data_IF_914816046795
#
_entry.id   IF_914816046795
#
_cell.length_a   1.000
_cell.length_b   1.000
_cell.length_c   1.000
_cell.angle_alpha   90.00
_cell.angle_beta   90.00
_cell.angle_gamma   90.00
#
_symmetry.space_group_name_H-M   'P 1'
#
loop_
_entity.id
_entity.type
_entity.pdbx_description
1 polymer ?
#
# COMPACT_ATOMS: atom_id res chain seq x y z
N UNK A 1 5.02 18.22 20.35
CA UNK A 1 3.71 19.13 19.68
C UNK A 1 3.83 20.06 18.54
N UNK A 2 2.86 19.62 17.75
CA UNK A 2 2.87 20.55 16.04
C UNK A 2 1.72 20.91 15.79
N UNK A 3 1.45 22.28 15.46
CA UNK A 3 0.90 22.90 15.36
C UNK A 3 0.45 23.21 13.71
N UNK A 4 -1.24 22.47 12.70
CA UNK A 4 -1.16 22.90 12.08
C UNK A 4 -2.34 23.87 11.89
N UNK A 5 -1.79 25.34 11.01
CA UNK A 5 -2.53 26.41 11.31
C UNK A 5 -2.82 26.72 9.82
N UNK A 6 -3.97 27.81 9.26
CA UNK A 6 -4.58 27.96 8.13
C UNK A 6 -4.82 26.75 7.49
N UNK A 7 -5.68 26.17 8.14
CA UNK A 7 -6.32 24.75 7.42
C UNK A 7 -7.36 26.04 6.74
N UNK A 8 -7.49 25.44 5.47
CA UNK A 8 -8.57 26.35 4.83
C UNK A 8 -10.19 24.84 5.15
N UNK A 9 -9.91 23.73 4.52
CA UNK A 9 -11.47 23.00 4.92
C UNK A 9 -10.09 21.91 5.65
N UNK A 10 -11.01 21.08 6.80
CA UNK A 10 -10.33 20.35 7.71
C UNK A 10 -11.47 18.89 7.40
N UNK A 11 -11.21 17.52 6.67
CA UNK A 11 -12.27 16.63 6.98
C UNK A 11 -11.62 15.78 7.96
N UNK A 12 -12.73 15.25 9.16
CA UNK A 12 -11.82 14.80 9.77
C UNK A 12 -13.55 13.36 10.44
N UNK A 13 -13.21 12.21 11.21
CA UNK A 13 -14.22 11.64 11.68
C UNK A 13 -14.31 12.64 13.17
N UNK A 14 -15.87 12.41 12.90
CA UNK A 14 -16.71 12.82 14.22
C UNK A 14 -16.95 11.75 15.02
N UNK A 15 -16.13 11.40 15.90
CA UNK A 15 -16.59 10.32 17.15
C UNK A 15 -18.52 10.27 17.63
N UNK A 16 -18.95 11.40 17.92
CA UNK A 16 -20.12 11.54 18.31
C UNK A 16 -21.29 11.23 17.13
N UNK A 17 -21.26 11.56 16.16
CA UNK A 17 -22.13 11.51 14.82
C UNK A 17 -22.17 10.22 13.94
N UNK A 18 -20.61 9.54 14.32
CA UNK A 18 -20.00 8.88 13.58
C UNK A 18 -19.93 8.54 12.13
N UNK A 19 -20.07 9.94 11.38
CA UNK A 19 -19.67 10.19 10.09
C UNK A 19 -18.39 11.43 10.08
N UNK A 20 -17.99 11.57 8.74
CA UNK A 20 -17.36 12.55 8.02
C UNK A 20 -17.66 13.49 8.28
N UNK A 21 -17.09 14.73 9.37
CA UNK A 21 -17.43 16.24 9.07
C UNK A 21 -16.10 16.93 8.04
N UNK A 22 -16.80 18.03 8.19
CA UNK A 22 -15.59 18.93 7.30
C UNK A 22 -16.22 20.22 7.94
N UNK A 23 -14.82 20.83 8.37
CA UNK A 23 -14.76 22.27 9.30
C UNK A 23 -14.28 23.57 8.57
N UNK A 24 -14.20 24.51 8.64
CA UNK A 24 -13.39 25.18 8.21
C UNK A 24 -12.54 26.22 8.61
N UNK A 25 -11.69 26.77 8.31
CA UNK A 25 -10.54 27.77 9.25
C UNK A 25 -10.36 27.85 10.03
N UNK A 26 -9.75 26.32 10.31
CA UNK A 26 -9.48 26.05 11.72
C UNK A 26 -8.22 25.39 11.65
N UNK A 27 -7.50 25.32 13.07
CA UNK A 27 -6.12 24.62 13.60
C UNK A 27 -6.64 23.19 14.06
N UNK A 28 -5.30 22.98 14.19
CA UNK A 28 -5.00 21.18 14.65
C UNK A 28 -3.86 21.12 16.09
N UNK A 29 -3.68 20.94 17.02
CA UNK A 29 -2.73 20.35 18.00
C UNK A 29 -2.66 19.22 17.49
N UNK A 30 -1.26 18.84 17.65
CA UNK A 30 -1.07 17.12 17.66
C UNK A 30 0.09 16.93 18.20
N UNK A 31 -0.15 15.76 19.29
CA UNK A 31 1.35 15.75 20.14
C UNK A 31 1.36 14.15 20.25
N UNK A 32 2.93 13.70 19.77
CA UNK A 32 3.38 12.52 19.18
C UNK A 32 2.33 12.27 18.26
N UNK A 33 1.35 10.55 18.47
CA UNK A 33 0.19 10.29 17.52
C UNK A 33 -0.97 10.82 17.59
N UNK A 34 -1.40 11.84 18.56
CA UNK A 34 -2.66 12.30 18.66
C UNK A 34 -2.85 13.29 18.60
N UNK A 35 -4.06 13.67 17.83
CA UNK A 35 -4.70 14.96 17.42
C UNK A 35 -5.59 15.21 19.14
N UNK A 36 -4.90 16.23 19.94
CA UNK A 36 -5.28 16.78 21.12
C UNK A 36 -6.61 17.94 21.13
N UNK A 37 -6.55 18.52 19.76
CA UNK A 37 -6.97 20.03 20.00
C UNK A 37 -7.38 20.03 18.37
N UNK A 38 -8.68 20.19 18.11
CA UNK A 38 -9.27 20.61 16.64
C UNK A 38 -9.99 22.26 17.14
N UNK A 39 -10.19 23.41 16.47
CA UNK A 39 -10.97 24.23 16.52
C UNK A 39 -10.13 25.71 16.41
N UNK A 40 -10.68 27.23 16.83
CA UNK A 40 -10.20 28.11 16.23
C UNK A 40 -9.36 29.02 17.52
N UNK A 41 -8.32 29.64 17.20
CA UNK A 41 -7.51 29.97 17.86
C UNK A 41 -7.14 29.93 19.11
N UNK A 42 -6.39 27.99 18.57
CA UNK A 42 -5.51 27.19 19.51
C UNK A 42 -4.39 27.92 20.59
N UNK A 43 -3.90 27.38 21.18
CA UNK A 43 -2.66 27.68 22.07
C UNK A 43 -1.42 28.00 21.26
N UNK A 44 -0.61 28.64 21.52
CA UNK A 44 0.78 29.02 20.51
C UNK A 44 1.55 27.83 20.59
N UNK A 45 2.08 26.98 19.77
CA UNK A 45 3.47 25.92 19.53
C UNK A 45 4.54 26.45 18.93
N UNK A 46 5.57 25.96 19.07
CA UNK A 46 6.85 26.17 18.43
C UNK A 46 6.62 25.85 17.46
N UNK A 47 6.35 24.69 17.05
CA UNK A 47 6.01 23.77 15.79
C UNK A 47 5.16 23.91 14.86
N UNK A 48 5.60 24.84 14.31
CA UNK A 48 3.97 25.38 13.49
C UNK A 48 4.52 24.66 11.62
N UNK A 49 3.23 24.44 11.37
CA UNK A 49 3.36 23.75 9.47
C UNK A 49 1.92 25.05 9.15
N UNK A 50 1.93 25.75 8.47
CA UNK A 50 1.44 26.64 8.11
C UNK A 50 0.62 25.63 6.50
N UNK A 51 -0.94 25.64 6.35
CA UNK A 51 -1.32 24.86 5.53
C UNK A 51 -1.42 25.67 4.40
N UNK A 52 -1.63 26.78 4.47
CA UNK A 52 -2.06 28.29 2.83
C UNK A 52 -2.47 27.72 2.86
N UNK A 53 -4.27 27.63 3.52
CA UNK A 53 -5.76 27.90 3.35
C UNK A 53 -5.75 26.09 2.51
N UNK A 54 -5.26 24.91 2.27
CA UNK A 54 -5.59 23.92 1.54
C UNK A 54 -6.31 23.01 2.66
N UNK A 55 -6.57 22.35 1.73
CA UNK A 55 -7.40 20.83 2.31
C UNK A 55 -6.73 19.69 3.12
N UNK A 56 -7.05 19.57 4.22
CA UNK A 56 -6.53 18.85 5.24
C UNK A 56 -7.20 17.04 5.34
N UNK A 57 -6.82 16.13 5.14
CA UNK A 57 -7.33 14.94 5.47
C UNK A 57 -6.97 14.29 6.37
N UNK A 58 -7.42 12.95 6.76
CA UNK A 58 -6.60 12.14 7.70
C UNK A 58 -6.05 11.46 6.32
N UNK A 59 -4.61 10.97 6.49
CA UNK A 59 -4.24 9.55 5.42
C UNK A 59 -5.01 8.74 4.71
N UNK A 60 -4.46 8.86 3.82
CA UNK A 60 -5.61 7.11 2.72
C UNK A 60 -5.17 6.08 3.24
N UNK A 61 -6.15 5.33 3.73
CA UNK A 61 -5.77 3.96 4.14
C UNK A 61 -6.23 3.10 2.44
N UNK A 62 -5.53 2.23 2.55
CA UNK A 62 -5.60 1.07 0.67
C UNK A 62 -5.63 0.19 1.33
N UNK A 63 -7.02 -0.48 1.25
CA UNK A 63 -7.29 -1.34 1.76
C UNK A 63 -7.13 -2.99 0.66
N UNK A 64 -6.75 -2.82 -0.48
CA UNK A 64 -6.33 -4.10 -1.15
C UNK A 64 -5.02 -3.99 -2.01
N UNK A 65 -3.98 -3.83 -1.87
CA UNK A 65 -2.86 -3.69 -2.57
C UNK A 65 -2.18 -5.22 -3.18
N UNK A 66 -1.08 -5.47 -3.73
CA UNK A 66 -0.11 -6.07 -4.31
C UNK A 66 1.05 -5.71 -4.45
N UNK A 67 1.96 -4.80 -3.41
CA UNK A 67 3.10 -4.21 -3.69
C UNK A 67 4.22 -4.98 -4.03
N UNK A 68 4.28 -6.70 -3.47
CA UNK A 68 5.28 -7.04 -3.47
C UNK A 68 5.85 -7.78 -4.94
N UNK A 69 6.07 -7.37 -5.73
CA UNK A 69 6.84 -7.75 -7.10
C UNK A 69 7.91 -6.99 -7.39
N UNK A 70 8.43 -7.86 -8.39
CA UNK A 70 9.85 -7.02 -9.14
C UNK A 70 10.04 -6.08 -10.02
N UNK A 71 9.24 -6.82 -11.48
CA UNK A 71 8.90 -5.76 -12.23
C UNK A 71 7.34 -5.49 -12.38
N UNK A 72 6.63 -4.15 -13.30
CA UNK A 72 5.73 -3.66 -13.31
C UNK A 72 5.25 -4.63 -14.91
N UNK A 73 3.99 -4.43 -14.90
CA UNK A 73 3.28 -5.47 -16.39
C UNK A 73 2.65 -4.42 -17.26
N UNK A 74 3.61 -2.92 -17.33
CA UNK A 74 3.16 -2.00 -18.75
C UNK A 74 3.02 -2.43 -19.94
N UNK A 75 4.28 -3.38 -20.53
CA UNK A 75 4.05 -3.81 -21.64
C UNK A 75 2.89 -4.16 -21.91
N UNK A 76 1.67 -4.64 -20.48
CA UNK A 76 0.69 -6.05 -21.15
C UNK A 76 -0.57 -4.85 -20.96
N UNK A 77 -0.25 -4.24 -20.39
CA UNK A 77 -1.42 -3.15 -20.34
C UNK A 77 -1.19 -1.93 -21.69
N UNK A 78 -0.26 -1.82 -22.43
CA UNK A 78 -0.04 -1.19 -23.41
C UNK A 78 -0.29 -2.08 -24.94
N UNK A 79 -0.15 -3.80 -24.41
CA UNK A 79 -0.53 -4.98 -25.09
C UNK A 79 -2.20 -4.45 -25.77
N UNK A 80 -3.00 -4.43 -24.13
CA UNK A 80 -4.49 -4.28 -24.14
C UNK A 80 -4.94 -3.16 -24.70
N UNK A 81 -4.31 -2.31 -25.00
CA UNK A 81 -4.73 -0.87 -25.29
C UNK A 81 -4.48 -1.01 -27.44
N UNK A 82 -3.86 -2.24 -27.45
CA UNK A 82 -3.80 -2.23 -29.17
C UNK A 82 -4.74 -3.70 -29.18
N UNK A 83 -5.72 -3.71 -28.30
CA UNK A 83 -6.88 -4.86 -28.80
C UNK A 83 -6.43 -6.01 -28.23
N UNK A 84 -5.01 -6.37 -27.76
CA UNK A 84 -4.62 -8.00 -27.12
C UNK A 84 -5.90 -8.48 -26.36
N UNK A 85 -6.54 -9.59 -26.42
CA UNK A 85 -6.73 -10.61 -25.29
C UNK A 85 -5.79 -11.13 -24.01
N UNK A 86 -6.71 -11.18 -23.06
CA UNK A 86 -5.59 -11.81 -22.04
C UNK A 86 -5.07 -13.32 -22.79
N UNK A 87 -6.00 -14.10 -23.18
CA UNK A 87 -5.19 -14.81 -23.65
C UNK A 87 -4.13 -14.84 -24.91
N UNK A 88 -3.88 -13.72 -25.48
CA UNK A 88 -2.26 -13.50 -25.95
C UNK A 88 -1.64 -12.73 -25.39
N UNK A 89 -1.68 -12.83 -24.00
CA UNK A 89 -1.04 -11.94 -23.03
C UNK A 89 -0.55 -13.45 -22.07
N UNK A 90 -0.78 -13.86 -21.71
CA UNK A 90 -0.48 -15.16 -21.28
C UNK A 90 0.19 -16.33 -22.46
N UNK A 91 -0.06 -16.25 -23.78
CA UNK A 91 0.71 -16.93 -24.43
C UNK A 91 1.90 -15.99 -24.90
N UNK A 92 2.06 -14.65 -24.97
CA UNK A 92 3.52 -13.83 -24.68
C UNK A 92 4.55 -14.13 -23.52
N UNK A 93 4.03 -15.60 -22.50
CA UNK A 93 4.86 -15.32 -21.40
C UNK A 93 4.38 -14.38 -20.28
N UNK A 94 3.37 -13.40 -20.59
CA UNK A 94 3.09 -12.10 -19.47
C UNK A 94 2.31 -13.26 -18.63
N UNK A 95 1.12 -12.04 -17.66
CA UNK A 95 0.46 -12.51 -16.50
C UNK A 95 0.75 -12.83 -15.18
N UNK A 96 0.11 -13.19 -14.84
CA UNK A 96 0.77 -13.76 -12.86
C UNK A 96 1.94 -14.94 -13.30
N UNK A 97 2.04 -15.00 -14.18
CA UNK A 97 3.05 -16.61 -14.53
C UNK A 97 4.57 -15.61 -14.74
N UNK A 98 4.57 -14.50 -15.64
CA UNK A 98 5.57 -13.84 -14.90
C UNK A 98 6.10 -12.73 -13.92
N UNK A 99 4.96 -12.56 -12.99
CA UNK A 99 5.48 -11.88 -11.60
C UNK A 99 6.01 -12.78 -10.78
N UNK A 100 5.05 -14.47 -11.07
CA UNK A 100 5.81 -15.50 -9.79
C UNK A 100 6.65 -15.57 -10.57
N UNK A 101 8.43 -15.83 -11.89
CA UNK A 101 8.97 -16.37 -12.01
C UNK A 101 10.12 -15.33 -11.34
N UNK A 102 9.61 -14.14 -11.70
CA UNK A 102 10.61 -12.55 -11.36
C UNK A 102 10.58 -12.94 -9.86
N UNK A 103 9.56 -13.21 -9.02
CA UNK A 103 9.75 -12.84 -7.70
C UNK A 103 10.25 -14.23 -6.80
N UNK A 104 9.94 -15.19 -7.27
CA UNK A 104 10.82 -16.58 -6.90
C UNK A 104 12.60 -16.47 -7.14
N UNK A 105 12.63 -15.80 -8.28
CA UNK A 105 13.95 -15.30 -8.67
C UNK A 105 14.96 -14.37 -8.26
N UNK A 106 14.48 -13.49 -8.10
CA UNK A 106 14.79 -12.03 -7.31
C UNK A 106 15.62 -12.48 -6.07
N UNK A 107 16.32 -11.25 -6.09
CA UNK A 107 17.86 -11.57 -4.49
C UNK A 107 16.42 -10.33 -3.87
N UNK A 108 16.47 -10.55 -2.56
CA UNK A 108 15.80 -10.40 -1.42
C UNK A 108 16.11 -8.83 -1.39
N UNK A 109 17.17 -8.48 -1.20
CA UNK A 109 17.74 -6.71 -0.82
C UNK A 109 17.15 -6.15 -2.07
N UNK A 110 17.28 -6.74 -3.59
CA UNK A 110 16.40 -6.16 -4.30
C UNK A 110 14.64 -5.77 -4.19
N UNK A 111 14.53 -6.81 -3.96
CA UNK A 111 12.83 -7.15 -3.50
C UNK A 111 12.24 -6.34 -2.51
N UNK A 112 13.30 -5.92 -1.64
CA UNK A 112 12.78 -4.94 -0.22
C UNK A 112 13.30 -3.46 -0.78
N UNK A 113 14.29 -2.98 -1.79
CA UNK A 113 14.51 -1.82 -2.55
C UNK A 113 13.49 -1.89 -3.88
N UNK A 114 12.75 -2.31 -4.25
CA UNK A 114 11.64 -2.08 -5.04
C UNK A 114 10.19 -1.80 -4.09
N UNK A 115 10.46 -2.68 -3.25
CA UNK A 115 8.83 -2.59 -2.31
C UNK A 115 8.87 -0.82 -1.65
N UNK A 116 10.05 -0.97 -1.07
CA UNK A 116 10.34 0.55 -0.17
C UNK A 116 10.06 1.77 -1.42
N UNK A 117 10.43 1.72 -2.34
CA UNK A 117 9.97 2.46 -3.23
C UNK A 117 8.88 2.88 -3.69
N UNK A 118 8.25 1.91 -3.91
CA UNK A 118 6.57 1.74 -4.02
C UNK A 118 6.01 2.34 -2.66
N UNK A 119 6.25 2.17 -1.44
CA UNK A 119 5.61 3.13 -0.58
C UNK A 119 6.32 4.45 -0.31
N UNK A 120 7.69 4.48 -0.76
CA UNK A 120 7.53 5.86 -1.05
C UNK A 120 6.46 6.86 -2.41
N UNK A 121 6.05 5.81 -3.10
CA UNK A 121 4.93 6.62 -4.10
C UNK A 121 3.77 6.82 -3.60
N UNK A 122 3.30 5.69 -2.18
CA UNK A 122 2.14 5.04 -1.81
C UNK A 122 1.85 6.46 -0.85
N UNK A 123 3.05 7.37 -0.10
CA UNK A 123 3.00 7.83 0.82
C UNK A 123 2.67 9.48 0.14
N UNK A 124 3.79 9.61 -0.75
CA UNK A 124 3.72 10.73 -1.23
C UNK A 124 2.40 11.24 -2.31
N UNK A 125 1.51 9.99 -2.43
CA UNK A 125 0.14 10.57 -2.60
C UNK A 125 -0.92 10.58 -1.55
N UNK A 126 -0.38 10.24 -0.64
CA UNK A 126 -1.28 10.62 0.73
C UNK A 126 -1.40 9.30 1.60
N UNK A 127 -1.08 8.31 0.94
CA UNK A 127 -1.65 6.72 1.37
C UNK A 127 -0.57 6.96 2.72
N UNK A 128 -1.09 6.16 4.01
CA UNK A 128 -0.56 6.30 5.14
C UNK A 128 -0.36 4.83 5.80
N UNK A 129 -1.60 4.38 5.30
CA UNK A 129 -1.83 2.62 5.52
C UNK A 129 -2.36 1.60 4.39
N UNK A 130 -1.39 1.07 4.49
CA UNK A 130 -1.86 -0.06 2.89
C UNK A 130 -1.43 -1.60 3.54
N UNK A 131 -2.85 -2.37 2.99
CA UNK A 131 -2.46 -3.83 3.43
C UNK A 131 -1.49 -4.49 2.08
N UNK A 132 -0.75 -5.09 2.53
CA UNK A 132 0.31 -5.47 1.46
C UNK A 132 0.00 -7.35 1.32
N UNK A 133 -1.01 -7.71 0.05
CA UNK A 133 -0.98 -8.82 0.17
C UNK A 133 0.16 -9.27 0.01
N UNK A 134 0.91 -10.39 -0.15
CA UNK A 134 1.72 -11.56 -0.93
C UNK A 134 0.79 -12.52 -2.15
N UNK A 135 1.27 -13.56 -2.22
CA UNK A 135 0.37 -14.14 -3.55
C UNK A 135 0.68 -13.97 -5.07
N UNK A 136 1.91 -13.34 -4.89
CA UNK A 136 3.18 -13.93 -6.30
C UNK A 136 4.40 -14.65 -6.36
N UNK A 137 4.18 -15.31 -5.43
CA UNK A 137 5.06 -16.07 -4.88
C UNK A 137 4.74 -17.82 -5.18
N UNK A 138 3.72 -18.10 -4.55
CA UNK A 138 2.55 -19.30 -5.18
C UNK A 138 3.92 -20.36 -4.48
N UNK A 139 4.71 -20.45 -3.63
CA UNK A 139 5.37 -21.62 -2.89
C UNK A 139 5.55 -21.27 -1.38
N UNK A 140 5.79 -22.36 -0.87
CA UNK A 140 6.07 -21.68 0.63
C UNK A 140 7.10 -20.54 0.88
N UNK A 141 8.60 -20.96 0.36
CA UNK A 141 9.69 -19.79 0.47
C UNK A 141 9.64 -18.93 -0.31
N UNK A 142 8.60 -18.55 -1.33
CA UNK A 142 8.25 -17.14 -2.09
C UNK A 142 7.42 -16.50 -1.23
N UNK A 143 6.40 -17.33 -0.78
CA UNK A 143 5.67 -16.50 -0.21
C UNK A 143 6.12 -15.88 1.28
N UNK A 144 6.97 -16.79 2.04
CA UNK A 144 7.40 -16.00 3.15
C UNK A 144 8.42 -15.15 2.78
N UNK A 145 9.01 -15.20 1.67
CA UNK A 145 10.16 -13.94 1.07
C UNK A 145 9.12 -12.77 0.91
N UNK A 146 8.22 -12.69 0.72
CA UNK A 146 7.24 -11.41 0.38
C UNK A 146 7.06 -11.00 1.73
N UNK A 147 6.22 -11.71 2.77
CA UNK A 147 6.27 -11.02 4.26
C UNK A 147 7.21 -10.87 4.84
N UNK A 148 8.32 -11.15 4.48
CA UNK A 148 9.84 -10.68 5.21
C UNK A 148 10.05 -9.44 4.66
N UNK A 149 10.00 -9.45 3.04
CA UNK A 149 10.19 -7.92 2.73
C UNK A 149 9.09 -7.18 2.97
N UNK A 150 7.63 -7.20 3.54
CA UNK A 150 7.02 -6.53 4.04
C UNK A 150 7.14 -5.99 5.40
N UNK A 151 7.36 -7.07 6.13
CA UNK A 151 8.13 -6.73 7.58
C UNK A 151 9.37 -5.84 7.52
N UNK A 152 10.16 -5.91 6.71
CA UNK A 152 11.61 -5.58 6.86
C UNK A 152 11.29 -3.79 6.30
N UNK A 153 10.20 -3.62 5.07
CA UNK A 153 9.91 -2.51 4.99
C UNK A 153 9.25 -1.60 6.31
N UNK A 154 8.35 -2.27 6.45
CA UNK A 154 7.68 -1.43 7.59
C UNK A 154 7.91 -1.41 8.36
N UNK A 155 9.32 -2.00 9.22
CA UNK A 155 10.24 -1.38 10.34
C UNK A 155 10.98 -0.57 10.50
N UNK A 156 11.49 0.21 8.75
CA UNK A 156 12.10 1.32 8.63
C UNK A 156 11.47 2.38 7.56
N UNK A 157 10.22 2.47 7.27
CA UNK A 157 9.42 2.99 6.81
C UNK A 157 8.32 3.80 7.29
N UNK A 158 7.70 5.01 6.97
CA UNK A 158 6.85 5.73 8.07
C UNK A 158 5.32 5.05 7.94
N UNK A 159 5.32 4.88 6.33
CA UNK A 159 3.55 4.17 5.89
C UNK A 159 3.48 3.24 7.35
N UNK A 160 2.44 2.75 7.37
CA UNK A 160 2.00 1.65 8.17
C UNK A 160 1.39 0.72 6.92
N UNK A 161 2.43 -0.82 6.76
CA UNK A 161 1.85 -1.68 5.86
C UNK A 161 1.23 -3.12 6.90
N UNK A 162 0.28 -3.57 6.63
CA UNK A 162 -0.71 -4.26 7.04
C UNK A 162 -0.42 -5.54 6.06
N UNK A 163 0.24 -6.67 6.51
CA UNK A 163 0.67 -8.00 6.24
C UNK A 163 -0.93 -8.49 5.49
N UNK A 164 -0.65 -9.28 4.93
CA UNK A 164 -1.93 -10.36 4.36
C UNK A 164 -1.21 -11.38 3.31
N UNK A 165 -1.19 -12.55 4.02
CA UNK A 165 -0.98 -13.82 3.67
C UNK A 165 -2.16 -14.17 2.28
N UNK A 166 -1.51 -14.62 0.94
CA UNK A 166 -2.51 -14.94 0.01
C UNK A 166 -1.61 -15.86 -0.89
N UNK A 167 -1.61 -16.82 -0.46
CA UNK A 167 -0.89 -17.96 -0.89
C UNK A 167 -1.54 -18.98 -2.34
N UNK A 168 -3.54 -18.47 -1.89
CA UNK A 168 -4.23 -18.77 -2.33
C UNK A 168 -4.63 -18.09 -4.02
N UNK A 169 -3.03 -17.36 -4.19
CA UNK A 169 -3.71 -16.15 -5.17
C UNK A 169 -4.23 -17.28 -6.65
N UNK A 170 -3.40 -18.05 -7.04
CA UNK A 170 -3.41 -18.50 -8.03
C UNK A 170 -2.94 -19.94 -7.78
N UNK A 171 -3.09 -21.11 -8.63
CA UNK A 171 -2.98 -21.99 -8.67
C UNK A 171 -1.07 -21.92 -9.56
N UNK A 172 -0.16 -22.45 -9.12
CA UNK A 172 1.07 -22.60 -9.79
C UNK A 172 1.37 -23.68 -10.83
N UNK A 173 1.99 -23.54 -12.03
CA UNK A 173 2.27 -24.47 -12.86
C UNK A 173 2.95 -26.05 -12.24
N UNK A 174 3.35 -25.96 -11.59
CA UNK A 174 3.86 -27.30 -10.85
C UNK A 174 2.36 -28.00 -10.12
N UNK A 175 1.53 -27.35 -9.77
CA UNK A 175 -0.08 -27.89 -9.03
C UNK A 175 -1.16 -28.01 -10.25
N UNK A 176 -0.70 -27.56 -11.55
CA UNK A 176 -1.91 -27.57 -12.46
C UNK A 176 -2.84 -28.35 -12.49
N UNK A 177 -1.77 -30.04 -12.30
CA UNK A 177 -2.67 -31.39 -12.76
C UNK A 177 -2.88 -32.17 -11.01
N UNK A 178 -2.68 -30.86 -10.10
CA UNK A 178 -2.79 -31.75 -8.54
C UNK A 178 -3.10 -30.54 -7.63
N UNK A 179 -4.48 -29.63 -8.05
CA UNK A 179 -4.72 -29.02 -6.97
C UNK A 179 -4.84 -28.76 -5.55
N UNK A 180 -5.55 -30.52 -5.29
CA UNK A 180 -5.90 -30.28 -4.05
C UNK A 180 -3.99 -30.69 -2.84
N UNK A 181 -3.38 -30.75 -4.17
CA UNK A 181 -2.13 -31.18 -3.19
C UNK A 181 -1.27 -29.45 -2.69
N UNK A 182 -1.50 -28.52 -3.82
CA UNK A 182 -1.82 -26.91 -3.47
C UNK A 182 -2.34 -26.47 -2.61
N UNK A 183 -3.87 -26.87 -2.43
CA UNK A 183 -4.50 -26.91 -1.28
C UNK A 183 -3.84 -27.36 0.07
N UNK A 184 -3.45 -28.06 -0.25
CA UNK A 184 -2.92 -28.79 1.11
C UNK A 184 -1.66 -28.17 1.84
N UNK A 185 -1.40 -27.36 0.93
CA UNK A 185 0.61 -27.03 0.84
C UNK A 185 0.07 -25.48 1.72
N UNK A 186 -0.95 -25.20 1.66
CA UNK A 186 -0.99 -23.84 1.97
C UNK A 186 -1.90 -23.14 3.39
#
# INVERSE_FOLDING_TARGET
>A
MIKLENIGSLVTYNSNSGIMDTLNDVEIIIDNDLILEIGNNLRKIDNVINCNHKLVTPGFVDPHTHPVFLNAREDEFHMRLKGATYEDIVASGGGIRSSVSDLRNVDFSLLVSKLKSRMDSFLRFGTTTVECKSGYGLSIESELKSLKAINEVNNSHPIKMIPTFMGAHAFPNEYEKNREGYVNLI
#
